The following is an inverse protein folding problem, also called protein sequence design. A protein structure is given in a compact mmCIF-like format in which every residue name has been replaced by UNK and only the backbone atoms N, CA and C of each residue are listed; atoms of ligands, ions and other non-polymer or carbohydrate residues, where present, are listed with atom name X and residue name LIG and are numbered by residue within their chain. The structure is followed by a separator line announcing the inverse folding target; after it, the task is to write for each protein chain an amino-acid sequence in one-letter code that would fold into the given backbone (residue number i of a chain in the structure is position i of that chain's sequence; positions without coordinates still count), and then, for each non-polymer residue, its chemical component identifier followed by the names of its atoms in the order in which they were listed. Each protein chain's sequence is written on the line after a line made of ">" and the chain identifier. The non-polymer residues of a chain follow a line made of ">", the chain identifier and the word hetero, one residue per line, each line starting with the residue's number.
data_IF_428407039345
#
_entry.id   IF_428407039345
#
_cell.length_a   1.000
_cell.length_b   1.000
_cell.length_c   1.000
_cell.angle_alpha   90.00
_cell.angle_beta   90.00
_cell.angle_gamma   90.00
#
_symmetry.space_group_name_H-M   'P 1'
#
loop_
_entity.id
_entity.type
_entity.pdbx_description
1 polymer ?
#
# COMPACT_ATOMS: atom_id res chain seq x y z
N UNK A 1 11.41 10.17 15.62
CA UNK A 1 10.12 10.31 14.43
C UNK A 1 9.53 9.50 14.50
N UNK A 2 8.32 8.31 14.39
CA UNK A 2 8.05 7.15 14.36
C UNK A 2 7.48 7.94 12.33
N UNK A 3 7.84 6.74 12.09
CA UNK A 3 7.70 6.70 10.54
C UNK A 3 6.57 6.29 10.04
N UNK A 4 5.81 7.32 10.02
CA UNK A 4 4.59 7.42 9.66
C UNK A 4 4.80 7.93 7.74
N UNK A 5 3.93 7.35 7.38
CA UNK A 5 3.67 8.29 5.83
C UNK A 5 2.49 7.60 5.45
N UNK A 6 1.97 8.44 4.36
CA UNK A 6 0.87 7.74 3.42
C UNK A 6 1.03 8.30 1.94
N UNK A 7 0.57 7.77 1.48
CA UNK A 7 1.50 7.38 -0.02
C UNK A 7 0.83 6.59 -1.11
N UNK A 8 0.75 6.18 -2.47
CA UNK A 8 0.35 4.93 -2.93
C UNK A 8 0.54 3.92 -3.39
N UNK A 9 1.16 3.59 -1.63
CA UNK A 9 1.74 1.95 -1.09
C UNK A 9 2.89 1.66 -2.49
N UNK A 10 4.02 0.85 -2.55
CA UNK A 10 4.70 0.32 -2.84
C UNK A 10 6.08 0.28 -2.94
N UNK A 11 6.73 -0.84 -3.27
CA UNK A 11 7.99 -0.79 -2.98
C UNK A 11 8.80 0.29 -3.25
N UNK A 12 8.59 1.28 -4.02
CA UNK A 12 9.35 2.82 -3.61
C UNK A 12 8.57 3.82 -3.27
N UNK A 13 7.98 3.66 -1.84
CA UNK A 13 7.29 4.99 -1.60
C UNK A 13 7.45 6.33 -1.43
N UNK A 14 7.98 6.98 -2.80
CA UNK A 14 8.60 8.01 -2.76
C UNK A 14 7.51 9.04 -3.52
N UNK A 15 7.29 10.07 -2.95
CA UNK A 15 6.21 11.25 -3.35
C UNK A 15 7.26 12.08 -4.39
N UNK A 16 6.60 11.99 -6.14
CA UNK A 16 7.46 12.70 -7.04
C UNK A 16 7.34 14.15 -6.86
N UNK A 17 6.03 14.33 -6.76
CA UNK A 17 5.53 15.67 -6.14
C UNK A 17 6.33 16.51 -5.36
N UNK A 18 6.30 15.94 -3.92
CA UNK A 18 7.08 15.87 -2.87
C UNK A 18 9.07 16.13 -3.59
N UNK A 19 9.39 15.25 -4.05
CA UNK A 19 10.59 15.40 -4.62
C UNK A 19 10.89 16.93 -5.43
N UNK A 20 10.18 17.14 -6.03
CA UNK A 20 10.03 18.27 -7.32
C UNK A 20 9.87 19.09 -6.45
N UNK A 21 9.35 19.29 -5.49
CA UNK A 21 9.20 20.42 -4.60
C UNK A 21 10.90 20.64 -3.38
N UNK A 22 11.38 19.75 -2.95
CA UNK A 22 12.40 19.44 -2.64
C UNK A 22 13.64 20.10 -3.79
N UNK A 23 13.63 19.57 -5.03
CA UNK A 23 14.79 20.07 -6.12
C UNK A 23 14.34 21.75 -6.11
N UNK A 24 13.26 21.82 -6.62
CA UNK A 24 13.00 23.40 -6.48
C UNK A 24 13.49 24.20 -5.11
N UNK A 25 13.77 23.76 -4.26
CA UNK A 25 14.23 24.85 -3.31
C UNK A 25 15.34 24.35 -2.49
N UNK A 26 16.16 23.46 -3.23
CA UNK A 26 17.40 23.54 -3.63
C UNK A 26 17.99 24.29 -4.67
N UNK A 27 17.26 24.42 -6.07
CA UNK A 27 17.34 25.26 -6.91
C UNK A 27 17.62 26.90 -6.60
N UNK A 28 16.86 27.03 -5.74
CA UNK A 28 16.48 28.94 -5.24
C UNK A 28 17.48 28.74 -4.06
N UNK A 29 18.41 27.52 -3.47
CA UNK A 29 19.71 27.77 -2.51
C UNK A 29 20.79 27.88 -3.35
N UNK A 30 21.01 27.32 -4.83
CA UNK A 30 21.44 26.91 -5.60
C UNK A 30 21.96 29.14 -5.78
N UNK A 31 20.91 29.62 -6.28
CA UNK A 31 20.55 30.61 -6.67
C UNK A 31 21.38 32.08 -5.48
N UNK A 32 20.89 31.47 -4.37
CA UNK A 32 21.57 32.45 -3.06
C UNK A 32 23.11 32.07 -2.79
N UNK A 33 23.71 31.05 -3.29
CA UNK A 33 24.65 31.22 -3.46
C UNK A 33 25.90 31.25 -4.34
N UNK A 34 25.03 31.66 -5.74
CA UNK A 34 25.68 32.55 -6.96
C UNK A 34 25.75 33.51 -6.45
N UNK A 35 24.65 34.37 -6.02
CA UNK A 35 24.74 35.82 -5.41
C UNK A 35 25.54 36.21 -4.71
N UNK A 36 25.60 35.19 -3.22
CA UNK A 36 27.03 35.64 -2.45
C UNK A 36 27.85 35.26 -3.08
N UNK A 37 28.31 34.27 -3.95
CA UNK A 37 29.74 34.13 -4.48
C UNK A 37 30.21 35.66 -5.06
N UNK A 38 29.45 35.82 -6.34
CA UNK A 38 29.55 36.97 -7.33
C UNK A 38 29.57 38.54 -5.67
N UNK A 39 29.03 38.35 -5.02
CA UNK A 39 29.14 40.19 -4.06
C UNK A 39 30.32 39.66 -3.41
N UNK A 40 30.65 38.76 -3.13
CA UNK A 40 31.85 38.65 -2.26
C UNK A 40 32.87 38.32 -3.03
N UNK A 41 33.23 37.85 -4.79
CA UNK A 41 33.98 38.40 -5.15
C UNK A 41 34.62 39.65 -6.14
N UNK A 42 33.12 40.44 -5.86
CA UNK A 42 33.14 41.70 -6.25
C UNK A 42 33.81 42.69 -4.84
N UNK A 43 33.45 41.99 -3.96
CA UNK A 43 33.96 42.48 -2.22
C UNK A 43 35.54 42.43 -2.19
N UNK A 44 36.30 41.65 -3.07
CA UNK A 44 37.73 41.08 -2.97
C UNK A 44 38.46 42.09 -3.77
N UNK A 45 37.65 42.19 -4.81
CA UNK A 45 38.25 42.88 -5.98
C UNK A 45 38.51 44.46 -5.61
N UNK A 46 37.42 44.82 -4.95
CA UNK A 46 37.45 46.63 -4.92
C UNK A 46 38.31 46.93 -3.68
N UNK A 47 38.58 46.06 -2.68
CA UNK A 47 39.58 46.04 -1.70
C UNK A 47 41.06 45.63 -1.96
N UNK A 48 41.29 44.56 -3.52
CA UNK A 48 42.39 44.52 -3.61
C UNK A 48 42.89 45.68 -4.80
N UNK A 49 41.77 46.55 -4.92
CA UNK A 49 42.24 47.49 -6.36
C UNK A 49 42.16 48.66 -5.08
N UNK A 50 41.70 48.77 -3.92
CA UNK A 50 41.80 50.22 -3.15
C UNK A 50 43.43 50.12 -2.42
N UNK A 51 44.12 51.55 -2.93
CA UNK A 51 45.21 51.16 -1.89
C UNK A 51 45.11 51.14 -0.28
N UNK A 52 45.66 50.85 0.47
CA UNK A 52 45.51 50.84 2.17
C UNK A 52 44.35 49.93 2.45
N UNK A 53 43.36 48.95 1.92
CA UNK A 53 42.18 48.43 1.99
C UNK A 53 42.83 46.85 2.62
N UNK A 54 43.76 46.78 1.85
CA UNK A 54 44.65 45.15 1.94
C UNK A 54 45.33 44.82 3.43
N UNK A 55 45.72 45.94 4.22
CA UNK A 55 46.25 46.26 5.74
C UNK A 55 45.43 45.61 6.53
N UNK A 56 44.02 45.49 6.26
CA UNK A 56 42.78 45.78 7.66
C UNK A 56 41.79 44.60 7.04
N UNK A 57 41.77 43.85 5.78
CA UNK A 57 40.90 42.85 5.72
C UNK A 57 41.60 41.96 5.10
N UNK A 58 41.65 40.40 5.55
CA UNK A 58 42.13 39.08 5.28
C UNK A 58 41.26 38.85 3.63
N UNK A 59 42.34 39.22 2.66
CA UNK A 59 41.34 38.93 1.22
C UNK A 59 42.19 37.85 0.74
N UNK A 60 42.29 36.51 1.86
CA UNK A 60 42.56 35.66 1.18
C UNK A 60 41.52 34.57 2.29
N UNK A 61 41.15 35.13 3.01
CA UNK A 61 40.10 33.95 3.66
C UNK A 61 38.30 34.92 2.65
N UNK A 62 38.67 35.84 2.73
CA UNK A 62 37.41 36.40 1.42
C UNK A 62 37.20 35.95 0.16
N UNK A 63 38.78 36.00 -0.33
CA UNK A 63 38.85 34.89 -1.73
C UNK A 63 38.23 33.66 -1.44
N UNK A 64 38.84 32.96 0.06
CA UNK A 64 38.63 31.46 -0.24
C UNK A 64 36.71 31.33 0.17
N UNK A 65 36.26 32.19 0.98
CA UNK A 65 34.96 32.38 0.97
C UNK A 65 34.25 32.66 -0.50
N UNK A 66 34.62 33.26 -1.20
CA UNK A 66 34.10 33.52 -2.45
C UNK A 66 33.77 31.99 -3.35
N UNK A 67 35.11 31.93 -3.43
CA UNK A 67 35.05 30.37 -4.36
C UNK A 67 34.52 28.94 -3.15
N UNK A 68 34.13 29.19 -2.06
CA UNK A 68 33.58 28.31 -0.91
C UNK A 68 31.83 28.10 -1.60
N UNK A 69 31.48 29.53 -1.48
CA UNK A 69 29.84 30.08 -2.35
C UNK A 69 29.89 29.60 -3.65
N UNK A 70 30.80 29.46 -4.91
CA UNK A 70 30.85 29.01 -6.45
C UNK A 70 30.26 27.44 -5.67
N UNK A 71 31.32 27.07 -4.97
CA UNK A 71 31.28 25.57 -5.19
C UNK A 71 30.06 24.55 -4.61
N UNK A 72 29.02 25.56 -3.55
CA UNK A 72 28.05 25.28 -2.96
C UNK A 72 27.04 25.46 -4.18
N UNK A 73 27.14 26.55 -4.96
CA UNK A 73 26.28 26.68 -6.09
C UNK A 73 26.38 25.61 -7.10
N UNK A 74 27.50 24.94 -7.42
CA UNK A 74 27.29 24.15 -8.49
C UNK A 74 26.97 22.88 -7.65
N UNK A 75 27.45 22.33 -6.59
CA UNK A 75 27.02 21.37 -5.67
C UNK A 75 25.33 21.31 -5.44
N UNK A 76 24.75 22.17 -5.67
CA UNK A 76 23.21 22.55 -5.35
C UNK A 76 22.40 22.10 -6.47
N UNK A 77 23.07 22.67 -7.87
CA UNK A 77 22.69 22.67 -9.13
C UNK A 77 22.56 21.21 -9.69
N UNK A 78 24.14 20.29 -9.08
CA UNK A 78 23.60 18.82 -9.19
C UNK A 78 22.91 17.79 -9.15
N UNK A 79 22.47 18.45 -7.43
CA UNK A 79 21.75 17.92 -6.24
C UNK A 79 20.12 18.21 -6.94
N UNK A 80 20.23 19.73 -7.27
CA UNK A 80 18.50 19.84 -7.77
C UNK A 80 17.71 18.95 -8.76
N UNK A 81 18.93 18.92 -10.02
CA UNK A 81 19.02 18.23 -11.32
C UNK A 81 18.73 16.44 -10.95
N UNK A 82 19.51 15.77 -9.74
CA UNK A 82 19.54 14.69 -9.75
C UNK A 82 18.23 13.99 -8.98
N UNK A 83 17.89 15.37 -8.18
CA UNK A 83 16.53 15.01 -7.20
C UNK A 83 15.44 14.86 -8.58
N UNK A 84 15.42 16.09 -9.31
CA UNK A 84 14.16 15.95 -10.40
C UNK A 84 14.12 15.05 -10.52
N UNK A 85 15.59 14.47 -11.56
CA UNK A 85 15.23 12.97 -12.43
C UNK A 85 14.81 11.83 -11.46
N UNK A 86 15.73 11.64 -10.04
CA UNK A 86 14.64 11.00 -9.49
C UNK A 86 12.79 10.28 -9.24
N UNK A 87 12.71 12.04 -8.97
CA UNK A 87 10.89 12.15 -9.40
C UNK A 87 10.48 12.21 -10.39
N UNK A 88 11.00 12.06 -11.70
CA UNK A 88 10.56 11.70 -12.94
C UNK A 88 10.94 9.90 -12.93
N UNK A 89 12.23 9.65 -12.36
CA UNK A 89 12.17 8.14 -12.47
C UNK A 89 11.36 7.44 -12.12
N UNK A 90 11.03 7.54 -10.29
CA UNK A 90 9.78 7.29 -9.74
C UNK A 90 8.08 7.41 -10.29
N UNK A 91 7.75 8.76 -11.08
CA UNK A 91 6.63 8.31 -11.97
C UNK A 91 6.62 7.79 -13.01
N UNK A 92 7.86 7.54 -13.55
CA UNK A 92 7.67 6.23 -14.71
C UNK A 92 7.64 4.86 -14.62
N UNK A 93 8.09 4.47 -12.86
CA UNK A 93 7.72 3.25 -12.36
C UNK A 93 6.59 3.38 -12.20
N UNK A 94 5.80 3.97 -11.38
CA UNK A 94 4.05 4.52 -11.27
C UNK A 94 3.93 3.85 -12.76
N UNK A 95 3.47 4.94 -13.67
CA UNK A 95 2.96 5.20 -14.91
C UNK A 95 3.23 3.56 -15.58
N UNK A 96 3.95 3.06 -15.42
CA UNK A 96 4.38 1.71 -15.89
C UNK A 96 3.62 0.94 -15.07
N UNK A 97 3.36 1.01 -13.65
CA UNK A 97 2.45 -0.11 -12.92
C UNK A 97 1.02 -0.28 -13.39
N UNK A 98 0.92 1.31 -13.23
CA UNK A 98 -0.68 1.66 -13.56
C UNK A 98 -1.08 0.91 -15.15
N UNK A 99 -0.04 1.24 -16.24
CA UNK A 99 -0.13 0.76 -17.77
C UNK A 99 -0.73 -0.35 -17.94
N UNK A 100 0.74 -1.59 -17.27
CA UNK A 100 0.40 -2.99 -16.73
C UNK A 100 -0.89 -3.51 -16.23
N UNK A 101 -1.04 -3.09 -15.56
CA UNK A 101 -2.56 -2.90 -14.63
C UNK A 101 -3.43 -2.75 -15.27
N UNK A 102 -3.71 -2.08 -16.03
CA UNK A 102 -5.04 -1.93 -17.05
C UNK A 102 -4.93 -2.23 -18.47
N UNK A 103 -3.98 -2.52 -18.69
CA UNK A 103 -3.68 -2.76 -20.04
C UNK A 103 -4.90 -4.55 -20.34
N UNK A 104 -4.98 -4.84 -19.22
CA UNK A 104 -6.12 -6.29 -19.40
C UNK A 104 -7.97 -5.85 -19.41
N UNK A 105 -7.92 -4.31 -18.51
CA UNK A 105 -9.28 -4.15 -18.42
C UNK A 105 -9.92 -2.96 -19.02
N UNK A 106 -8.44 -1.78 -19.30
CA UNK A 106 -8.78 -0.97 -20.36
C UNK A 106 -7.46 -0.42 -20.91
N UNK A 107 -7.84 -1.22 -22.00
CA UNK A 107 -6.85 -0.29 -23.24
C UNK A 107 -6.48 0.72 -23.62
N UNK A 108 -7.40 1.48 -23.42
CA UNK A 108 -7.30 2.99 -24.03
C UNK A 108 -6.64 3.80 -22.39
N UNK A 109 -6.70 3.52 -21.20
CA UNK A 109 -6.60 4.25 -19.98
C UNK A 109 -4.50 3.58 -20.47
N UNK A 110 -4.42 2.56 -19.98
CA UNK A 110 -3.11 2.13 -20.19
C UNK A 110 -2.15 2.37 -21.48
N UNK A 111 -2.74 2.77 -22.94
CA UNK A 111 -2.49 3.71 -24.14
C UNK A 111 -1.96 4.98 -23.42
N UNK A 112 -2.82 5.70 -22.64
CA UNK A 112 -2.66 7.06 -22.84
C UNK A 112 -1.87 7.07 -21.69
N UNK A 113 -1.34 6.07 -20.51
CA UNK A 113 -0.38 6.01 -19.81
C UNK A 113 1.16 6.07 -20.29
N UNK A 114 1.14 4.85 -21.36
CA UNK A 114 2.40 4.77 -22.40
C UNK A 114 2.73 5.83 -22.86
N UNK A 115 1.67 6.41 -23.25
CA UNK A 115 2.01 7.58 -24.55
C UNK A 115 2.75 8.45 -23.57
N UNK A 116 2.18 9.34 -22.18
CA UNK A 116 3.14 9.73 -20.73
C UNK A 116 4.24 9.51 -20.95
N UNK A 117 4.45 8.05 -20.51
CA UNK A 117 5.91 7.48 -20.34
C UNK A 117 6.72 7.94 -21.71
N UNK A 118 6.43 7.50 -22.67
CA UNK A 118 6.90 8.15 -23.99
C UNK A 118 7.76 9.57 -24.09
N UNK A 119 6.60 10.51 -23.56
CA UNK A 119 7.18 11.58 -23.75
C UNK A 119 7.91 11.81 -22.64
N UNK A 120 8.08 11.51 -21.55
CA UNK A 120 8.98 11.16 -20.19
C UNK A 120 10.36 11.08 -20.59
N UNK A 121 10.60 9.75 -21.43
CA UNK A 121 11.76 8.83 -21.81
C UNK A 121 12.15 9.96 -23.24
N UNK A 122 11.49 10.71 -24.15
CA UNK A 122 11.82 11.43 -25.00
C UNK A 122 12.32 13.26 -24.36
N UNK A 123 11.82 13.39 -23.24
CA UNK A 123 12.22 14.45 -22.68
C UNK A 123 13.54 14.46 -22.21
N UNK A 124 13.83 13.62 -21.20
CA UNK A 124 15.40 12.63 -20.81
C UNK A 124 15.44 11.27 -20.83
N UNK A 125 16.45 10.47 -21.45
CA UNK A 125 16.75 9.62 -21.41
C UNK A 125 17.22 8.66 -20.36
N UNK A 126 17.55 9.58 -19.35
CA UNK A 126 18.49 8.96 -18.10
C UNK A 126 16.71 8.44 -17.72
N UNK A 127 15.90 9.24 -17.55
CA UNK A 127 14.48 8.81 -16.93
C UNK A 127 13.99 6.86 -16.90
N UNK A 128 14.49 6.34 -18.21
CA UNK A 128 13.60 5.01 -18.41
C UNK A 128 14.74 4.31 -17.59
N UNK A 129 16.02 4.95 -18.13
CA UNK A 129 17.40 3.79 -17.54
C UNK A 129 17.28 4.07 -15.57
N UNK A 130 16.91 4.67 -15.16
CA UNK A 130 17.28 4.69 -14.16
C UNK A 130 16.14 4.39 -13.52
N UNK A 131 14.34 4.18 -14.17
CA UNK A 131 13.37 3.37 -13.33
C UNK A 131 13.70 2.28 -13.53
N UNK A 132 14.40 1.34 -14.74
CA UNK A 132 14.71 0.02 -14.58
C UNK A 132 15.48 -0.45 -13.91
N UNK A 133 16.78 0.35 -13.42
CA UNK A 133 17.79 0.18 -12.06
C UNK A 133 16.82 0.08 -10.85
N UNK A 134 16.05 0.92 -10.61
CA UNK A 134 15.68 1.00 -9.80
C UNK A 134 14.08 -0.23 -9.05
N UNK A 135 13.75 -0.39 -10.35
CA UNK A 135 12.91 -1.99 -10.01
C UNK A 135 13.69 -2.85 -10.12
N UNK A 136 14.71 -3.55 -10.49
CA UNK A 136 16.12 -4.50 -10.59
C UNK A 136 16.21 -4.51 -9.79
N UNK A 137 16.83 -3.12 -8.75
CA UNK A 137 17.41 -3.57 -7.46
C UNK A 137 16.63 -3.87 -6.48
N UNK A 138 14.73 -2.98 -6.56
CA UNK A 138 14.14 -3.75 -5.95
C UNK A 138 13.75 -5.13 -5.87
N UNK A 139 13.70 -5.69 -7.08
CA UNK A 139 13.23 -7.06 -7.10
C UNK A 139 14.36 -7.92 -6.34
N UNK A 140 15.98 -7.38 -6.48
CA UNK A 140 16.71 -8.47 -5.84
C UNK A 140 16.09 -8.43 -4.22
N UNK A 141 15.73 -7.10 -3.85
CA UNK A 141 15.83 -7.11 -2.20
C UNK A 141 14.10 -7.21 -2.01
N UNK A 142 13.28 -7.61 -2.80
CA UNK A 142 12.08 -7.42 -2.08
C UNK A 142 11.20 -8.03 -1.22
N UNK A 143 12.15 -9.27 -0.71
CA UNK A 143 12.16 -10.06 0.50
C UNK A 143 13.13 -9.55 1.90
N UNK A 144 14.04 -8.70 1.62
CA UNK A 144 14.75 -8.40 2.59
C UNK A 144 14.39 -8.18 3.79
N UNK A 145 13.33 -7.62 4.05
CA UNK A 145 12.65 -7.83 4.97
C UNK A 145 12.79 -8.67 6.07
N UNK A 146 12.40 -10.04 5.43
CA UNK A 146 12.27 -11.01 6.30
C UNK A 146 13.42 -11.67 6.88
N UNK A 147 14.29 -11.09 6.57
CA UNK A 147 16.50 -11.88 7.17
C UNK A 147 16.27 -11.16 8.64
N UNK A 148 17.12 -11.84 9.35
CA UNK A 148 17.18 -12.32 10.67
C UNK A 148 17.09 -10.84 11.46
N UNK A 149 17.04 -10.33 12.49
CA UNK A 149 16.70 -10.91 13.58
C UNK A 149 15.11 -11.96 13.83
N UNK A 150 14.19 -11.48 12.25
CA UNK A 150 12.96 -12.02 12.47
C UNK A 150 12.86 -13.59 12.82
N UNK A 151 12.10 -14.08 13.63
CA UNK A 151 12.06 -15.53 14.03
C UNK A 151 10.88 -16.07 13.17
N UNK A 152 10.84 -15.03 11.91
CA UNK A 152 9.67 -15.42 11.21
C UNK A 152 9.73 -16.90 10.47
N UNK A 153 11.37 -17.30 9.62
CA UNK A 153 11.69 -18.45 9.53
C UNK A 153 11.12 -19.74 10.51
N UNK A 154 10.86 -19.52 11.77
CA UNK A 154 10.37 -20.62 12.24
C UNK A 154 8.68 -21.02 12.53
N UNK A 155 7.68 -19.69 11.95
CA UNK A 155 6.26 -19.65 11.91
C UNK A 155 6.04 -20.03 10.38
N UNK A 156 6.75 -18.67 9.61
CA UNK A 156 6.36 -18.60 8.17
C UNK A 156 7.56 -19.96 7.14
N UNK A 157 8.31 -20.02 7.46
CA UNK A 157 9.57 -21.15 7.30
C UNK A 157 9.33 -21.53 5.92
N UNK A 158 7.96 -22.60 6.01
CA UNK A 158 7.61 -23.12 4.90
C UNK A 158 7.18 -22.23 3.61
N UNK A 159 6.33 -21.11 3.95
CA UNK A 159 6.03 -20.21 3.04
C UNK A 159 7.03 -19.75 2.50
N UNK A 160 7.69 -19.13 3.30
CA UNK A 160 9.03 -18.19 2.61
C UNK A 160 10.39 -18.58 1.93
N UNK A 161 9.67 -20.36 2.66
CA UNK A 161 10.81 -21.39 1.70
C UNK A 161 10.41 -21.60 0.16
N UNK A 162 9.17 -21.65 0.60
CA UNK A 162 8.35 -22.00 -0.97
C UNK A 162 8.36 -20.67 -1.86
N UNK A 163 8.10 -19.43 -1.45
CA UNK A 163 8.17 -18.31 -2.07
C UNK A 163 9.55 -18.09 -2.68
N UNK A 164 10.77 -17.90 -1.48
CA UNK A 164 12.49 -18.32 -1.70
C UNK A 164 12.55 -19.46 -3.43
N UNK A 165 12.05 -20.03 -2.78
CA UNK A 165 12.39 -21.35 -4.21
C UNK A 165 11.42 -21.55 -5.13
N UNK A 166 10.47 -20.97 -5.06
CA UNK A 166 9.81 -20.47 -6.53
C UNK A 166 9.97 -18.75 -6.87
N UNK A 167 10.72 -18.05 -6.13
CA UNK A 167 11.31 -16.77 -6.33
C UNK A 167 11.83 -16.24 -7.32
N UNK A 168 11.98 -17.20 -8.36
CA UNK A 168 11.68 -16.54 -9.83
C UNK A 168 10.73 -16.58 -10.36
N UNK A 169 9.85 -16.04 -10.01
CA UNK A 169 8.07 -16.12 -10.48
C UNK A 169 7.29 -14.61 -9.58
N UNK A 170 7.26 -13.31 -10.56
CA UNK A 170 7.20 -11.72 -10.29
C UNK A 170 5.86 -12.10 -9.29
N UNK A 171 5.20 -12.90 -9.16
CA UNK A 171 3.77 -13.47 -8.49
C UNK A 171 3.34 -13.70 -7.46
N UNK A 172 4.60 -13.52 -6.62
CA UNK A 172 4.19 -13.75 -5.24
C UNK A 172 3.92 -12.29 -4.74
N UNK A 173 3.44 -12.25 -3.50
CA UNK A 173 2.66 -11.40 -2.85
C UNK A 173 2.38 -9.87 -3.16
N UNK A 174 2.06 -10.34 -5.06
CA UNK A 174 0.75 -9.20 -5.37
C UNK A 174 -0.45 -9.79 -6.21
N UNK A 175 -1.50 -9.37 -6.40
CA UNK A 175 -2.43 -9.69 -7.10
C UNK A 175 -2.87 -8.64 -7.66
N UNK A 176 -2.91 -8.71 -9.39
CA UNK A 176 -2.80 -8.00 -9.98
C UNK A 176 -4.69 -8.43 -11.00
N UNK A 177 -4.92 -7.32 -11.70
CA UNK A 177 -6.27 -7.08 -12.47
C UNK A 177 -5.92 -8.26 -13.45
N UNK A 178 -7.51 -8.81 -13.45
CA UNK A 178 -7.47 -10.40 -14.39
C UNK A 178 -6.66 -11.46 -13.55
N UNK A 179 -6.28 -11.55 -12.64
CA UNK A 179 -5.86 -12.56 -11.85
C UNK A 179 -6.86 -13.44 -11.53
N UNK A 180 -7.09 -14.80 -11.51
CA UNK A 180 -7.83 -15.72 -10.82
C UNK A 180 -7.15 -16.63 -10.29
N UNK A 181 -8.24 -17.64 -9.13
CA UNK A 181 -7.65 -18.65 -8.10
C UNK A 181 -7.81 -19.88 -9.20
N UNK A 182 -6.70 -20.69 -9.08
CA UNK A 182 -6.98 -22.09 -9.72
C UNK A 182 -7.53 -23.59 -8.94
N UNK A 183 -7.52 -24.29 -9.55
CA UNK A 183 -8.35 -25.32 -8.93
C UNK A 183 -9.70 -25.18 -7.97
N UNK A 184 -10.38 -26.11 -7.33
CA UNK A 184 -11.43 -26.60 -6.30
C UNK A 184 -10.55 -26.40 -4.92
N UNK A 185 -11.52 -25.23 -4.68
CA UNK A 185 -11.72 -25.25 -2.73
C UNK A 185 -12.38 -26.76 -1.96
N UNK A 186 -11.76 -26.87 -0.71
CA UNK A 186 -12.30 -27.74 -0.06
C UNK A 186 -14.06 -27.04 -0.22
N UNK A 187 -14.52 -27.98 0.61
CA UNK A 187 -15.95 -27.86 0.42
C UNK A 187 -16.58 -26.86 1.92
N UNK A 188 -17.55 -26.05 2.17
CA UNK A 188 -17.23 -25.38 3.14
C UNK A 188 -19.07 -25.37 3.69
N UNK A 189 -19.29 -25.11 5.12
CA UNK A 189 -20.89 -24.92 5.47
C UNK A 189 -20.54 -23.53 5.97
N UNK A 190 -21.71 -22.59 5.72
CA UNK A 190 -21.51 -21.73 6.72
C UNK A 190 -22.79 -21.66 7.32
N UNK A 191 -22.53 -20.97 8.38
CA UNK A 191 -24.26 -20.83 9.32
C UNK A 191 -24.14 -19.64 10.10
N UNK A 192 -25.32 -18.42 10.23
CA UNK A 192 -25.43 -17.31 10.59
C UNK A 192 -25.44 -17.50 12.64
N UNK A 193 -24.19 -16.78 13.08
CA UNK A 193 -24.39 -16.78 14.44
C UNK A 193 -24.63 -15.71 15.22
N UNK A 194 -25.04 -14.82 14.92
CA UNK A 194 -25.25 -13.05 15.38
C UNK A 194 -26.02 -12.28 13.96
N UNK A 195 -27.18 -11.97 14.48
CA UNK A 195 -27.86 -10.60 13.50
C UNK A 195 -28.38 -9.42 14.39
N UNK A 196 -27.88 -8.41 13.83
CA UNK A 196 -27.97 -7.06 14.29
C UNK A 196 -28.71 -6.04 12.80
N UNK A 197 -28.97 -4.71 13.56
CA UNK A 197 -29.78 -3.88 12.47
C UNK A 197 -28.69 -2.82 13.32
N UNK A 198 -27.52 -2.06 12.61
CA UNK A 198 -26.73 -1.20 13.32
C UNK A 198 -27.67 0.20 13.07
N UNK A 199 -27.19 0.90 13.81
CA UNK A 199 -27.73 2.83 13.62
C UNK A 199 -27.17 3.16 12.98
N UNK A 200 -26.02 3.24 12.20
CA UNK A 200 -25.05 3.94 11.57
C UNK A 200 -23.94 2.75 10.60
N UNK A 201 -23.58 3.55 9.76
CA UNK A 201 -22.32 2.62 9.35
C UNK A 201 -20.83 3.45 10.22
N UNK A 202 -20.14 2.58 9.77
CA UNK A 202 -18.49 3.49 9.96
C UNK A 202 -18.68 5.09 9.52
N UNK A 203 -17.93 5.81 10.01
CA UNK A 203 -17.10 7.04 10.00
C UNK A 203 -15.94 7.31 9.26
N UNK A 204 -14.84 6.29 9.47
CA UNK A 204 -13.56 6.60 9.22
C UNK A 204 -12.98 5.22 9.28
N UNK A 205 -11.85 4.95 9.08
CA UNK A 205 -10.64 3.64 8.80
C UNK A 205 -10.75 3.11 9.86
N UNK A 206 -10.32 3.52 11.16
CA UNK A 206 -10.47 3.12 12.33
C UNK A 206 -11.80 2.26 12.28
N UNK A 207 -12.93 3.34 12.42
CA UNK A 207 -14.49 2.59 12.39
C UNK A 207 -14.67 1.20 11.54
N UNK A 208 -14.31 1.32 10.69
CA UNK A 208 -14.47 0.15 9.43
C UNK A 208 -13.66 -1.21 9.91
N UNK A 209 -12.57 -1.11 10.95
CA UNK A 209 -11.64 -2.08 11.41
C UNK A 209 -12.34 -2.67 12.62
N UNK A 210 -12.93 -1.62 13.20
CA UNK A 210 -13.85 -1.97 14.35
C UNK A 210 -15.64 -2.58 14.66
N UNK A 211 -15.43 -2.86 13.02
CA UNK A 211 -16.45 -3.42 12.68
C UNK A 211 -16.34 -4.93 12.23
N UNK A 212 -15.00 -5.54 12.33
CA UNK A 212 -15.08 -6.86 12.23
C UNK A 212 -15.86 -8.19 13.34
N UNK A 213 -15.65 -9.07 12.73
CA UNK A 213 -16.93 -9.87 13.42
C UNK A 213 -16.49 -10.15 14.61
N UNK A 214 -17.73 -10.06 16.14
CA UNK A 214 -17.11 -9.69 17.12
C UNK A 214 -17.95 -11.26 17.68
N UNK A 215 -18.94 -11.88 16.99
CA UNK A 215 -19.55 -12.98 17.57
C UNK A 215 -18.62 -14.30 17.58
N UNK A 216 -18.92 -15.33 18.95
CA UNK A 216 -17.80 -16.00 18.59
C UNK A 216 -17.80 -17.16 17.84
N UNK A 217 -16.77 -17.44 17.40
CA UNK A 217 -16.12 -18.56 16.25
C UNK A 217 -17.28 -17.50 14.88
N UNK A 218 -16.87 -16.46 14.58
CA UNK A 218 -17.75 -15.77 13.48
C UNK A 218 -16.04 -15.41 12.51
N UNK A 219 -15.79 -15.79 11.23
CA UNK A 219 -15.12 -15.10 10.44
C UNK A 219 -15.44 -14.12 9.49
N UNK A 220 -16.98 -14.03 9.28
CA UNK A 220 -17.06 -13.05 8.33
C UNK A 220 -18.43 -12.25 8.34
N UNK A 221 -18.46 -11.06 8.58
CA UNK A 221 -19.65 -10.55 8.98
C UNK A 221 -19.85 -9.63 7.77
N UNK A 222 -21.29 -9.96 7.28
CA UNK A 222 -22.10 -9.11 6.08
C UNK A 222 -22.56 -7.89 6.78
N UNK A 223 -22.25 -6.60 6.25
CA UNK A 223 -23.49 -5.62 6.54
C UNK A 223 -24.18 -5.08 5.04
N UNK A 224 -25.30 -5.42 4.72
CA UNK A 224 -26.47 -5.45 3.90
C UNK A 224 -26.86 -3.62 3.98
N UNK A 225 -26.61 -2.93 3.37
CA UNK A 225 -27.26 -1.05 3.03
C UNK A 225 -28.55 -1.49 2.14
N UNK A 226 -29.11 -0.53 2.46
CA UNK A 226 -30.84 -0.62 1.70
C UNK A 226 -30.71 0.81 1.35
N UNK A 227 -31.07 1.16 0.30
CA UNK A 227 -31.50 2.36 0.13
C UNK A 227 -33.08 3.24 -0.83
N UNK A 228 -33.04 4.45 -0.21
CA UNK A 228 -35.14 4.71 -0.77
C UNK A 228 -34.78 4.22 -2.34
N UNK A 229 -33.90 4.53 -2.89
CA UNK A 229 -34.42 3.84 -4.55
C UNK A 229 -34.17 2.65 -4.90
N UNK A 230 -34.47 1.85 -3.98
CA UNK A 230 -34.04 0.21 -4.32
C UNK A 230 -32.95 -0.04 -4.14
N UNK A 231 -31.48 0.43 -4.39
CA UNK A 231 -30.13 0.32 -4.31
C UNK A 231 -29.77 -0.86 -3.25
N UNK A 232 -29.18 -1.98 -3.21
CA UNK A 232 -28.58 -2.34 -2.05
C UNK A 232 -26.66 -2.36 -2.76
N UNK A 233 -26.19 -2.18 -1.17
CA UNK A 233 -24.78 -2.28 -1.01
C UNK A 233 -24.20 -3.17 -0.28
N UNK A 234 -23.16 -4.35 -0.75
CA UNK A 234 -22.71 -5.02 0.88
C UNK A 234 -21.24 -4.47 1.25
N UNK A 235 -21.06 -4.46 2.58
CA UNK A 235 -19.84 -4.31 3.23
C UNK A 235 -19.36 -5.84 3.91
N UNK A 236 -18.59 -6.29 2.98
CA UNK A 236 -17.76 -7.82 3.79
C UNK A 236 -16.96 -6.97 4.72
N UNK A 237 -16.74 -7.84 6.23
CA UNK A 237 -15.59 -7.37 7.30
C UNK A 237 -14.84 -8.82 7.40
N UNK A 238 -13.95 -9.12 7.06
CA UNK A 238 -13.46 -10.22 7.23
C UNK A 238 -11.89 -10.60 8.09
N UNK A 239 -12.32 -11.30 8.83
CA UNK A 239 -11.15 -11.69 10.03
C UNK A 239 -9.76 -12.35 9.48
N UNK A 240 -8.83 -11.95 10.51
CA UNK A 240 -7.51 -13.05 9.95
C UNK A 240 -7.38 -14.17 10.02
N UNK A 241 -6.20 -15.24 9.99
CA UNK A 241 -6.05 -16.66 10.67
C UNK A 241 -6.04 -16.74 11.95
N UNK A 242 -7.34 -17.48 12.16
CA UNK A 242 -7.69 -17.92 13.31
C UNK A 242 -7.22 -19.66 13.75
N UNK A 243 -6.53 -20.06 13.17
CA UNK A 243 -5.67 -21.10 13.61
C UNK A 243 -4.05 -21.58 13.06
N UNK A 244 -3.23 -22.52 13.66
CA UNK A 244 -1.82 -22.32 12.96
C UNK A 244 -2.32 -23.86 12.02
N UNK A 245 -3.15 -24.38 11.96
CA UNK A 245 -3.36 -25.64 11.61
C UNK A 245 -3.37 -25.71 9.84
N UNK A 246 -2.56 -27.02 9.40
CA UNK A 246 -2.81 -27.23 7.93
C UNK A 246 -3.65 -27.75 7.79
N UNK A 247 -5.02 -27.63 8.01
CA UNK A 247 -6.20 -28.19 7.43
C UNK A 247 -6.70 -28.43 8.65
N UNK A 248 -7.96 -29.31 8.46
CA UNK A 248 -9.32 -29.32 10.00
C UNK A 248 -10.20 -28.80 9.47
N UNK A 249 -11.46 -28.48 10.52
CA UNK A 249 -13.10 -27.77 10.01
C UNK A 249 -12.95 -26.69 10.21
N UNK A 250 -11.45 -25.59 10.55
CA UNK A 250 -11.53 -23.89 10.39
C UNK A 250 -10.74 -23.96 9.38
N UNK A 251 -11.48 -22.78 8.31
CA UNK A 251 -11.14 -22.19 6.79
C UNK A 251 -9.71 -21.37 6.84
N UNK A 252 -10.21 -20.32 8.16
CA UNK A 252 -9.32 -19.80 8.39
C UNK A 252 -7.54 -20.11 8.72
N UNK A 253 -7.02 -20.72 8.46
CA UNK A 253 -5.95 -21.88 8.56
C UNK A 253 -4.49 -21.77 8.03
N UNK A 254 -3.56 -22.37 7.87
CA UNK A 254 -2.19 -21.80 7.64
C UNK A 254 -2.25 -22.95 6.04
N UNK A 255 -3.62 -23.49 5.78
CA UNK A 255 -3.69 -24.46 4.81
C UNK A 255 -4.27 -23.20 3.53
N UNK A 256 -5.36 -22.93 3.76
CA UNK A 256 -5.74 -21.16 2.85
C UNK A 256 -5.26 -20.06 2.94
N UNK A 257 -4.21 -20.25 3.75
CA UNK A 257 -3.28 -19.03 3.79
C UNK A 257 -1.70 -19.43 2.02
N UNK A 258 -1.62 -20.71 2.64
CA UNK A 258 -1.13 -21.13 1.48
C UNK A 258 -1.65 -21.24 0.39
N UNK A 259 -2.61 -21.92 -0.08
CA UNK A 259 -3.67 -21.59 -1.40
C UNK A 259 -3.79 -20.83 -2.39
N UNK A 260 -4.50 -19.46 -0.85
CA UNK A 260 -4.52 -17.96 -1.51
C UNK A 260 -3.00 -17.05 -1.79
N UNK A 261 -2.01 -17.66 -0.76
CA UNK A 261 -0.76 -16.83 -1.27
C UNK A 261 -0.19 -17.44 -2.83
N UNK A 262 -0.25 -18.75 -2.88
CA UNK A 262 0.35 -19.49 -4.33
C UNK A 262 -1.06 -19.53 -5.33
N UNK A 263 -1.94 -18.68 -5.16
CA UNK A 263 -3.22 -18.42 -6.17
C UNK A 263 -4.02 -19.30 -6.28
N UNK A 264 -4.41 -20.38 -5.57
CA UNK A 264 -5.27 -21.35 -5.50
C UNK A 264 -6.64 -20.90 -4.44
N UNK A 265 -7.90 -21.68 -4.82
CA UNK A 265 -8.89 -21.43 -4.78
C UNK A 265 -9.12 -22.00 -2.79
N UNK A 266 -9.74 -21.28 -2.00
CA UNK A 266 -9.40 -21.83 -0.54
C UNK A 266 -10.20 -21.80 0.32
N UNK A 267 -10.87 -22.84 1.35
CA UNK A 267 -11.82 -22.60 1.70
C UNK A 267 -12.29 -21.17 2.18
N UNK A 268 -11.45 -20.80 2.73
CA UNK A 268 -12.18 -19.59 3.02
C UNK A 268 -12.13 -18.08 2.65
N UNK A 269 -11.96 -18.44 1.21
CA UNK A 269 -12.32 -17.43 0.07
C UNK A 269 -13.89 -18.16 0.09
N UNK A 270 -13.73 -19.51 -0.61
CA UNK A 270 -15.18 -19.90 -0.82
C UNK A 270 -16.38 -19.39 0.14
N UNK A 271 -16.13 -19.94 1.17
CA UNK A 271 -16.86 -19.71 2.76
C UNK A 271 -17.23 -18.05 2.48
N UNK A 272 -16.38 -17.18 2.12
CA UNK A 272 -16.47 -15.70 2.01
C UNK A 272 -17.58 -15.51 1.28
N UNK A 273 -17.55 -15.97 -0.21
CA UNK A 273 -18.44 -15.59 -1.24
C UNK A 273 -19.67 -16.19 -0.74
N UNK A 274 -19.81 -17.64 0.16
CA UNK A 274 -21.00 -18.29 0.17
C UNK A 274 -21.70 -17.63 1.65
N UNK A 275 -20.91 -16.90 2.32
CA UNK A 275 -21.91 -15.84 3.54
C UNK A 275 -22.20 -14.75 2.94
N UNK A 276 -21.34 -13.49 1.72
CA UNK A 276 -21.87 -12.83 0.92
C UNK A 276 -23.27 -12.99 0.31
N UNK A 277 -23.01 -14.52 -0.37
CA UNK A 277 -24.57 -14.69 -1.56
C UNK A 277 -25.78 -14.87 0.24
N UNK A 278 -25.44 -15.40 1.11
CA UNK A 278 -26.32 -15.80 2.43
C UNK A 278 -26.73 -14.83 2.62
N UNK A 279 -26.45 -13.54 2.74
CA UNK A 279 -26.72 -12.16 2.71
C UNK A 279 -27.36 -11.50 1.89
N UNK A 280 -27.20 -12.01 0.65
CA UNK A 280 -28.22 -11.94 -0.13
C UNK A 280 -27.74 -10.84 -1.53
N UNK A 281 -26.24 -10.93 -1.69
CA UNK A 281 -25.42 -10.50 -2.09
C UNK A 281 -25.66 -11.37 -3.88
N UNK A 282 -25.88 -10.44 -5.19
CA UNK A 282 -26.06 -11.44 -6.35
C UNK A 282 -24.82 -10.76 -7.13
N UNK A 283 -24.29 -11.46 -8.46
CA UNK A 283 -23.62 -11.38 -9.24
C UNK A 283 -23.95 -9.92 -9.93
N UNK A 284 -22.93 -8.80 -9.74
CA UNK A 284 -22.81 -7.76 -10.31
C UNK A 284 -23.49 -6.53 -9.10
N UNK A 285 -23.82 -6.93 -7.97
CA UNK A 285 -23.68 -6.12 -6.86
C UNK A 285 -22.43 -5.57 -6.61
N UNK A 286 -22.58 -4.43 -6.08
CA UNK A 286 -20.94 -3.96 -4.95
C UNK A 286 -21.16 -4.56 -3.74
N UNK A 287 -19.79 -5.23 -3.83
CA UNK A 287 -19.33 -5.36 -2.23
C UNK A 287 -17.96 -4.86 -1.84
N UNK A 288 -17.86 -4.08 -1.01
CA UNK A 288 -16.83 -3.75 -0.62
C UNK A 288 -16.12 -4.17 0.15
N UNK A 289 -15.30 -4.20 0.93
CA UNK A 289 -14.48 -5.46 1.64
C UNK A 289 -13.20 -4.56 2.73
N UNK A 290 -13.74 -5.18 3.68
CA UNK A 290 -12.62 -4.51 5.13
C UNK A 290 -12.05 -5.88 5.39
N UNK A 291 -10.68 -6.05 5.49
CA UNK A 291 -10.02 -7.60 6.04
C UNK A 291 -8.72 -7.41 6.59
N UNK A 292 -8.08 -8.45 7.38
CA UNK A 292 -6.95 -7.96 8.33
C UNK A 292 -6.34 -9.15 8.17
N UNK A 293 -4.94 -9.15 8.24
CA UNK A 293 -4.21 -10.65 7.27
C UNK A 293 -4.26 -11.73 6.31
N UNK A 294 -4.39 -12.47 6.57
CA UNK A 294 -5.02 -13.71 5.32
C UNK A 294 -6.39 -12.95 4.92
N UNK A 295 -7.16 -12.35 5.14
CA UNK A 295 -8.40 -11.78 4.78
C UNK A 295 -7.89 -10.77 3.83
N UNK A 296 -7.07 -9.74 3.68
CA UNK A 296 -6.37 -9.27 2.81
C UNK A 296 -6.20 -10.09 1.01
N UNK A 297 -5.60 -11.21 1.23
CA UNK A 297 -5.75 -12.26 -0.37
C UNK A 297 -7.17 -12.65 -0.60
N UNK A 298 -8.28 -12.51 0.33
CA UNK A 298 -9.32 -12.95 0.00
C UNK A 298 -9.90 -11.88 -0.67
N UNK A 299 -9.77 -10.54 -0.02
CA UNK A 299 -10.13 -9.33 -0.52
C UNK A 299 -9.46 -9.00 -2.36
N UNK A 300 -8.26 -9.25 -1.96
CA UNK A 300 -8.00 -8.91 -3.24
C UNK A 300 -8.35 -10.05 -4.49
N UNK A 301 -8.81 -10.82 -4.36
CA UNK A 301 -9.49 -12.08 -5.09
C UNK A 301 -10.77 -12.03 -5.16
N UNK A 302 -11.34 -11.48 -4.26
CA UNK A 302 -12.53 -10.81 -4.36
C UNK A 302 -12.89 -9.30 -5.85
N UNK A 303 -12.23 -8.40 -5.50
CA UNK A 303 -12.08 -7.42 -6.77
C UNK A 303 -11.30 -8.23 -8.09
N UNK A 304 -10.71 -9.23 -8.29
CA UNK A 304 -10.18 -9.36 -9.20
C UNK A 304 -10.58 -10.67 -9.79
N UNK A 305 -11.13 -11.61 -9.17
CA UNK A 305 -12.12 -12.76 -9.95
C UNK A 305 -13.38 -13.22 -9.18
N UNK A 306 -14.19 -12.45 -8.41
CA UNK A 306 -15.35 -12.45 -8.24
C UNK A 306 -16.09 -12.17 -9.54
N UNK A 307 -17.68 -12.35 -9.17
CA UNK A 307 -18.54 -12.47 -9.96
C UNK A 307 -19.72 -10.91 -9.43
N UNK A 308 -18.63 -10.29 -8.74
CA UNK A 308 -19.36 -8.91 -7.38
C UNK A 308 -18.28 -7.78 -8.23
N UNK A 309 -18.69 -6.40 -7.52
CA UNK A 309 -18.06 -5.30 -8.08
C UNK A 309 -17.07 -4.89 -6.78
N UNK A 310 -16.38 -4.77 -6.87
CA UNK A 310 -15.62 -3.96 -5.45
C UNK A 310 -15.03 -3.25 -5.50
N UNK A 311 -15.73 -2.23 -4.86
CA UNK A 311 -15.32 -0.64 -5.21
C UNK A 311 -13.99 0.22 -4.68
N UNK A 312 -14.05 -0.64 -2.98
CA UNK A 312 -13.15 0.17 -1.99
C UNK A 312 -13.21 -1.31 -0.92
N UNK A 313 -11.90 -1.17 -1.14
CA UNK A 313 -11.02 -2.35 -0.03
C UNK A 313 -10.11 -1.69 0.40
N UNK A 314 -10.68 -2.14 2.11
CA UNK A 314 -9.60 -1.60 3.21
C UNK A 314 -8.74 -3.46 3.43
N UNK A 315 -7.52 -3.00 3.69
CA UNK A 315 -7.05 -3.92 3.62
C UNK A 315 -5.63 -4.00 4.96
N UNK A 316 -5.62 -4.18 6.32
CA UNK A 316 -4.95 -4.05 7.19
C UNK A 316 -3.91 -5.48 7.63
N UNK A 317 -2.47 -5.26 7.46
CA UNK A 317 -1.65 -6.30 7.43
C UNK A 317 -1.76 -7.51 6.56
N UNK A 318 -2.22 -6.86 5.14
CA UNK A 318 -2.38 -8.29 3.87
C UNK A 318 -0.74 -8.80 3.64
N UNK A 319 -0.88 -9.82 3.19
CA UNK A 319 0.67 -10.30 3.05
C UNK A 319 0.28 -10.32 1.63
N UNK A 320 -0.25 -9.48 0.73
CA UNK A 320 -0.21 -9.40 -0.67
C UNK A 320 -0.42 -7.86 -0.30
N UNK A 321 -0.05 -7.39 -2.03
CA UNK A 321 -0.51 -6.04 -2.54
C UNK A 321 -1.65 -6.21 -3.53
N UNK A 322 -2.94 -5.84 -3.73
CA UNK A 322 -3.59 -5.90 -4.65
C UNK A 322 -3.57 -4.52 -5.62
N UNK A 323 -3.38 -4.77 -7.00
CA UNK A 323 -3.41 -3.32 -8.02
C UNK A 323 -5.13 -3.16 -7.93
N UNK A 324 -5.62 -2.09 -7.83
CA UNK A 324 -6.65 -1.71 -7.96
C UNK A 324 -7.11 -1.52 -9.16
N UNK A 325 -8.26 -1.98 -10.13
CA UNK A 325 -8.44 -1.24 -11.58
C UNK A 325 -9.42 0.03 -11.61
N UNK A 326 -9.82 0.51 -12.66
CA UNK A 326 -10.17 1.47 -12.49
C UNK A 326 -11.66 1.84 -11.51
N UNK A 327 -11.76 2.80 -10.70
CA UNK A 327 -12.93 2.80 -10.07
C UNK A 327 -12.70 1.90 -9.17
N UNK A 328 -11.58 0.93 -8.85
CA UNK A 328 -11.49 0.44 -6.99
C UNK A 328 -10.28 1.49 -6.51
N UNK A 329 -10.96 1.75 -5.07
CA UNK A 329 -9.89 2.51 -4.33
C UNK A 329 -9.42 1.45 -3.33
N UNK A 330 -8.12 1.27 -3.48
CA UNK A 330 -7.52 0.46 -2.28
C UNK A 330 -6.33 0.88 -1.34
N UNK A 331 -7.15 0.67 0.07
CA UNK A 331 -6.41 1.20 0.90
C UNK A 331 -5.86 0.09 2.12
N UNK A 332 -4.44 0.04 1.95
CA UNK A 332 -3.29 -0.51 2.87
C UNK A 332 -3.10 -0.05 3.88
N UNK A 333 -3.29 -0.89 4.99
CA UNK A 333 -2.38 -0.31 6.42
C UNK A 333 -1.19 -1.14 6.54
N UNK A 334 -0.22 -1.23 6.72
CA UNK A 334 1.41 -1.97 6.86
C UNK A 334 2.08 -1.35 7.99
N UNK A 335 2.89 -2.17 8.36
CA UNK A 335 3.65 -2.02 9.36
C UNK A 335 5.30 -2.89 9.03
N UNK A 336 6.41 -1.52 9.45
CA UNK A 336 8.02 -2.05 8.75
C UNK A 336 8.20 -3.34 9.36
N UNK A 337 7.54 -3.55 10.74
CA UNK A 337 8.04 -4.26 11.60
C UNK A 337 6.83 -5.39 11.49
N UNK A 338 5.76 -5.57 10.90
CA UNK A 338 5.05 -6.84 10.78
C UNK A 338 5.29 -7.62 9.50
N UNK A 339 6.10 -9.26 9.96
CA UNK A 339 6.66 -10.23 9.35
C UNK A 339 5.45 -10.64 7.91
N UNK A 340 4.15 -10.54 8.52
CA UNK A 340 3.22 -11.07 7.54
C UNK A 340 2.99 -9.85 6.02
N UNK A 341 2.93 -8.75 6.89
CA UNK A 341 3.01 -7.71 5.74
C UNK A 341 4.11 -7.63 4.93
N UNK A 342 5.24 -8.22 5.76
CA UNK A 342 6.49 -7.98 4.19
C UNK A 342 6.31 -8.92 3.46
N UNK A 343 5.36 -10.24 3.82
CA UNK A 343 5.44 -11.38 2.52
C UNK A 343 4.59 -10.34 1.55
N UNK A 344 4.24 -9.51 1.43
CA UNK A 344 3.61 -8.73 0.07
C UNK A 344 4.76 -8.02 -0.49
N UNK A 345 6.44 -8.13 0.13
CA UNK A 345 7.18 -8.48 -1.13
C UNK A 345 7.73 -6.61 -1.43
N UNK A 346 7.24 -5.98 -0.67
CA UNK A 346 7.52 -4.70 -0.76
C UNK A 346 6.25 -3.89 -1.31
N UNK A 347 5.45 -5.08 -1.91
CA UNK A 347 4.10 -4.17 -2.62
C UNK A 347 4.64 -4.24 -4.44
N UNK A 348 3.84 -4.08 -5.23
CA UNK A 348 4.12 -3.47 -6.68
C UNK A 348 4.99 -2.23 -6.81
N UNK A 349 6.06 -2.22 -7.68
CA UNK A 349 6.38 -1.35 -7.90
C UNK A 349 5.82 -0.04 -7.79
N UNK A 350 4.92 0.43 -8.74
CA UNK A 350 4.15 1.81 -8.26
C UNK A 350 2.73 1.57 -7.58
N UNK A 351 2.96 1.10 -6.28
CA UNK A 351 1.85 1.21 -5.56
C UNK A 351 0.58 0.19 -5.72
N UNK A 352 -0.72 1.04 -5.48
CA UNK A 352 -1.59 0.00 -5.81
C UNK A 352 -2.87 0.81 -6.90
N UNK A 353 -1.82 1.65 -8.24
CA UNK A 353 -2.64 1.68 -9.42
C UNK A 353 -3.49 2.83 -9.53
N UNK A 354 -4.69 2.88 -8.60
CA UNK A 354 -5.66 4.02 -8.46
C UNK A 354 -5.45 5.01 -8.23
N UNK A 355 -5.95 6.03 -8.74
CA UNK A 355 -4.75 7.61 -8.03
C UNK A 355 -5.23 8.07 -6.57
N UNK A 356 -7.09 7.10 -6.50
CA UNK A 356 -7.40 7.18 -5.21
C UNK A 356 -6.84 6.65 -4.23
N UNK A 357 -6.10 5.43 -4.63
CA UNK A 357 -5.64 4.34 -3.55
C UNK A 357 -4.31 5.28 -3.06
N UNK A 358 -4.47 4.02 -1.81
CA UNK A 358 -3.28 4.69 -0.85
C UNK A 358 -2.93 3.56 0.22
N UNK A 359 -1.55 3.48 0.61
CA UNK A 359 -1.26 3.19 1.99
C UNK A 359 -0.90 3.69 2.96
N UNK A 360 -1.32 3.01 4.45
CA UNK A 360 -0.77 3.97 5.32
C UNK A 360 0.06 3.23 6.05
N UNK A 361 1.86 3.92 6.22
CA UNK A 361 3.02 2.65 6.55
C UNK A 361 3.29 3.19 7.77
N UNK A 362 3.87 2.57 9.40
CA UNK A 362 4.05 2.97 10.44
C UNK A 362 5.44 1.82 10.50
N UNK A 363 6.11 2.04 11.58
CA UNK A 363 6.67 1.04 12.72
C UNK A 363 5.46 1.40 13.81
N UNK A 364 5.11 -0.54 14.27
CA UNK A 364 4.03 -0.68 14.90
C UNK A 364 4.67 -0.51 16.86
N UNK A 365 6.02 -0.61 16.72
CA UNK A 365 6.32 -0.54 17.80
C UNK A 365 8.04 -0.75 17.76
N UNK A 366 8.17 0.66 17.58
CA UNK A 366 9.28 1.30 17.42
C UNK A 366 10.94 0.69 18.86
N UNK A 367 10.03 1.12 19.89
CA UNK A 367 10.50 1.03 21.01
C UNK A 367 10.38 -0.86 21.66
N UNK A 368 10.54 -1.63 20.57
CA UNK A 368 10.29 -3.21 20.93
C UNK A 368 11.53 -3.84 21.76
N UNK A 369 11.24 -3.89 22.69
CA UNK A 369 12.08 -4.78 23.66
C UNK A 369 12.67 -6.35 23.41
N UNK A 370 12.96 -6.90 25.15
CA UNK A 370 12.74 -8.55 25.21
C UNK A 370 11.51 -9.05 25.68
N UNK A 371 10.17 -8.10 25.40
CA UNK A 371 9.25 -9.03 25.63
C UNK A 371 8.27 -8.98 24.28
N UNK A 372 9.32 -8.12 23.26
CA UNK A 372 8.69 -8.47 21.82
C UNK A 372 8.28 -9.90 21.27
N UNK A 373 6.97 -9.96 20.74
CA UNK A 373 5.55 -10.73 20.65
C UNK A 373 5.64 -10.69 19.26
N UNK A 374 6.55 -11.36 18.60
CA UNK A 374 6.69 -11.98 16.78
C UNK A 374 5.59 -11.32 16.12
N UNK A 375 4.27 -11.48 16.46
CA UNK A 375 2.92 -11.04 16.18
C UNK A 375 2.33 -9.70 16.61
N UNK A 376 3.32 -9.03 17.44
CA UNK A 376 2.63 -7.63 17.93
C UNK A 376 2.03 -6.80 17.42
N UNK A 377 3.58 -6.47 16.16
CA UNK A 377 3.22 -5.12 15.29
C UNK A 377 1.71 -6.10 14.22
N UNK A 378 1.55 -7.24 14.42
CA UNK A 378 0.35 -7.91 12.98
C UNK A 378 -0.95 -7.75 13.91
N UNK A 379 -1.13 -7.49 14.97
CA UNK A 379 -2.24 -7.63 15.83
C UNK A 379 -3.21 -6.49 15.10
N UNK A 380 -4.36 -7.12 15.27
CA UNK A 380 -5.40 -5.72 14.41
C UNK A 380 -5.88 -4.28 15.17
N UNK A 381 -5.27 -4.46 16.84
CA UNK A 381 -5.67 -3.43 17.47
C UNK A 381 -4.62 -2.75 16.65
N UNK A 382 -3.17 -3.15 16.93
CA UNK A 382 -1.81 -2.26 16.16
C UNK A 382 -2.41 -1.31 14.73
N UNK A 383 -3.51 -2.24 14.10
CA UNK A 383 -3.81 -1.49 13.06
C UNK A 383 -4.78 -0.77 13.38
N UNK A 384 -5.43 -0.36 14.13
CA UNK A 384 -6.72 0.59 14.11
C UNK A 384 -5.97 1.78 15.13
N UNK A 385 -4.44 1.25 15.75
CA UNK A 385 -3.72 2.69 15.88
C UNK A 385 -3.60 3.86 14.97
N UNK A 386 -3.02 2.42 14.05
CA UNK A 386 -2.75 3.11 12.68
C UNK A 386 -3.80 4.06 11.87
N UNK A 387 -5.27 3.01 12.01
CA UNK A 387 -6.23 3.98 11.00
C UNK A 387 -6.43 5.08 12.13
N UNK A 388 -6.42 5.19 13.44
CA UNK A 388 -6.73 6.57 13.58
C UNK A 388 -5.82 7.86 13.47
N UNK A 389 -4.32 6.93 13.25
CA UNK A 389 -3.17 7.87 12.96
C UNK A 389 -3.86 8.43 11.09
N UNK A 390 -4.25 7.74 10.46
CA UNK A 390 -4.26 7.95 9.14
C UNK A 390 -5.86 8.89 9.06
N UNK A 391 -6.79 8.76 10.10
CA UNK A 391 -8.03 9.39 10.21
C UNK A 391 -7.79 10.95 10.96
N UNK A 392 -6.83 11.05 11.27
CA UNK A 392 -6.83 12.60 12.08
C UNK A 392 -5.58 13.26 11.22
N UNK A 393 -5.01 12.84 10.28
CA UNK A 393 -4.03 13.56 9.13
C UNK A 393 -4.96 14.28 8.65
N UNK A 394 -4.31 15.49 7.75
CA UNK A 394 -5.17 16.22 6.58
C UNK A 394 -4.61 15.81 5.28
N UNK A 395 -4.18 14.41 5.31
CA UNK A 395 -4.04 13.85 3.64
C UNK A 395 -5.14 13.46 3.09
N UNK A 396 -4.95 14.61 1.47
CA UNK A 396 -6.47 14.82 0.97
C UNK A 396 -7.20 13.23 0.41
N UNK A 397 -6.47 12.02 0.05
CA UNK A 397 -6.94 10.91 0.13
C UNK A 397 -7.57 9.87 1.16
N UNK A 398 -7.40 10.42 2.41
CA UNK A 398 -8.07 10.26 3.40
C UNK A 398 -9.27 10.97 3.55
N UNK A 399 -9.55 12.16 3.54
CA UNK A 399 -10.27 13.16 3.09
C UNK A 399 -11.27 12.56 2.03
N UNK A 400 -10.63 12.12 0.91
CA UNK A 400 -11.80 11.68 -0.41
C UNK A 400 -12.33 10.11 0.06
N UNK A 401 -11.22 9.70 0.64
CA UNK A 401 -12.49 8.47 1.54
C UNK A 401 -13.45 8.35 2.45
N UNK A 402 -13.57 9.71 2.41
CA UNK A 402 -14.77 10.04 3.52
C UNK A 402 -16.17 9.68 2.84
N UNK A 403 -15.73 9.84 1.25
CA UNK A 403 -17.27 9.97 0.26
C UNK A 403 -17.62 8.58 0.48
N UNK A 404 -17.25 7.56 0.81
CA UNK A 404 -17.67 5.85 1.01
C UNK A 404 -18.55 5.78 2.19
N UNK A 405 -18.14 6.67 3.44
CA UNK A 405 -18.62 6.32 4.54
C UNK A 405 -19.84 6.88 4.10
N UNK A 406 -19.78 8.46 3.65
CA UNK A 406 -21.03 9.34 3.15
C UNK A 406 -21.99 8.84 2.52
N UNK A 407 -21.90 7.69 1.67
CA UNK A 407 -22.49 6.88 0.85
C UNK A 407 -23.65 5.81 1.54
N UNK A 408 -22.32 4.88 2.13
CA UNK A 408 -22.96 4.30 3.34
C UNK A 408 -24.29 4.73 4.34
N UNK A 409 -24.12 5.52 4.36
CA UNK A 409 -24.90 6.63 5.37
C UNK A 409 -26.03 7.43 4.48
N UNK A 410 -26.43 7.35 3.75
CA UNK A 410 -27.85 7.36 3.12
C UNK A 410 -28.41 6.08 2.98
N UNK A 411 -28.09 5.25 3.37
CA UNK A 411 -28.73 4.10 3.44
C UNK A 411 -30.24 4.12 4.39
N UNK A 412 -31.12 3.55 4.18
CA UNK A 412 -31.88 3.60 5.39
C UNK A 412 -32.26 2.77 6.23
N UNK A 413 -31.69 1.62 6.06
CA UNK A 413 -31.55 0.12 7.15
C UNK A 413 -29.76 -0.41 6.95
N UNK A 414 -29.28 -1.01 8.00
CA UNK A 414 -28.51 -1.69 7.72
C UNK A 414 -28.48 -2.99 8.65
N UNK A 415 -28.77 -3.98 8.21
CA UNK A 415 -28.75 -5.45 8.43
C UNK A 415 -27.25 -5.83 8.57
N UNK A 416 -26.77 -6.68 9.48
CA UNK A 416 -25.81 -7.12 9.42
C UNK A 416 -25.97 -8.81 10.18
N UNK A 417 -25.06 -9.57 10.00
CA UNK A 417 -25.58 -10.84 10.12
C UNK A 417 -23.56 -10.99 9.68
N UNK A 418 -23.50 -11.92 10.97
CA UNK A 418 -21.88 -12.91 11.11
C UNK A 418 -22.16 -14.09 10.88
N UNK A 419 -20.83 -14.26 10.08
CA UNK A 419 -21.06 -16.18 9.75
C UNK A 419 -19.92 -16.49 10.54
N UNK A 420 -20.04 -18.05 10.71
CA UNK A 420 -19.52 -18.96 11.22
C UNK A 420 -19.02 -20.13 10.13
N UNK A 421 -18.38 -20.43 9.25
CA UNK A 421 -18.22 -21.38 8.15
C UNK A 421 -17.24 -22.72 8.88
N UNK A 422 -17.07 -23.64 8.60
CA UNK A 422 -16.46 -25.40 8.49
C UNK A 422 -16.13 -25.92 7.60
N UNK A 423 -15.26 -26.26 7.01
CA UNK A 423 -14.83 -27.41 5.96
C UNK A 423 -16.01 -28.68 6.08
N UNK A 424 -16.37 -29.17 5.21
CA UNK A 424 -16.70 -30.49 5.69
C UNK A 424 -15.42 -31.28 5.46
N UNK A 425 -15.63 -32.13 6.54
CA UNK A 425 -14.87 -33.28 6.56
C UNK A 425 -15.30 -34.78 5.57
N UNK A 426 -14.57 -35.06 4.57
CA UNK A 426 -14.88 -35.83 3.71
C UNK A 426 -15.01 -37.12 4.13
N UNK A 427 -16.27 -38.03 4.15
CA UNK A 427 -16.23 -38.98 4.89
C UNK A 427 -15.59 -39.98 4.04
N UNK A 428 -14.91 -40.69 4.78
CA UNK A 428 -14.03 -42.08 4.53
C UNK A 428 -14.45 -42.84 3.76
#
# INVERSE_FOLDING_TARGET
>A
MSGFSIDHGGAISVDPDALRTIARRIDLAATRCEVAAESLASAHRTIVDTPGFTEHVDTVALWAAGHGASRLFEECLETAESTMLMADAYEYVELKAQADALALTDAAAAHDLRRRMAEMAAADGRVPELAEKLVHEWEQRRFGGLEPPYPANMIFGPLVWAAALLGASPRFGTVRPGSTLSGKADAVTIAPVATSSPKAPPTSLAGSLNRMPSASGAQVAVEKYSYADGRTKFVAYIVGTQTASMGGTQPWDMKSNRELYTGSASASYQATVDALTAAGAQPGDEVDVVSHSQAGMIAAYLSTASEFEVKVQIAAGSPTQVMGGEGQTVVGLTHTDDPVAALSGGGLPGGAGAPDSFTVTREADPDAGLDYTVLGAHGLDAYIETAEMADASDDPRVEELGEFWDELSKAETIERTEYRAERVEESE
#
